data_IF_226052070285
#
_entry.id   IF_226052070285
#
_cell.length_a   1.000
_cell.length_b   1.000
_cell.length_c   1.000
_cell.angle_alpha   90.00
_cell.angle_beta   90.00
_cell.angle_gamma   90.00
#
_symmetry.space_group_name_H-M   'P 1'
#
loop_
_entity.id
_entity.type
_entity.pdbx_description
1 polymer ?
#
# COMPACT_ATOMS: atom_id res chain seq x y z
N UNK A 1 -11.04 1.55 -12.85
CA UNK A 1 -10.00 1.19 -12.45
C UNK A 1 -9.53 1.87 -11.43
N UNK A 2 -9.21 3.75 -11.35
CA UNK A 2 -9.35 4.07 -10.30
C UNK A 2 -9.96 3.40 -9.34
N UNK A 3 -11.21 3.23 -9.36
CA UNK A 3 -11.51 2.23 -7.95
C UNK A 3 -10.90 1.39 -7.00
N UNK A 4 -9.78 0.82 -7.45
CA UNK A 4 -8.96 -0.62 -7.59
C UNK A 4 -7.51 -0.30 -7.53
N UNK A 5 -7.06 0.35 -8.21
CA UNK A 5 -5.82 0.72 -8.27
C UNK A 5 -4.93 1.03 -6.95
N UNK A 6 -5.30 1.75 -5.87
CA UNK A 6 -5.04 1.94 -4.72
C UNK A 6 -4.91 0.43 -3.63
N UNK A 7 -6.10 -0.20 -4.08
CA UNK A 7 -6.51 -0.83 -3.67
C UNK A 7 -5.70 -2.27 -3.50
N UNK A 8 -5.68 -2.64 -4.37
CA UNK A 8 -4.82 -4.39 -4.82
C UNK A 8 -3.48 -4.10 -5.78
N UNK A 9 -2.63 -4.67 -5.04
CA UNK A 9 -1.64 -4.51 -6.60
C UNK A 9 -1.59 -6.05 -7.53
N UNK A 10 -0.20 -6.66 -8.36
CA UNK A 10 -0.28 -7.32 -8.88
C UNK A 10 -0.34 -8.54 -7.46
N UNK A 11 0.87 -8.19 -6.96
CA UNK A 11 1.50 -9.39 -6.14
C UNK A 11 0.49 -9.94 -4.69
N UNK A 12 -0.55 -9.32 -4.49
CA UNK A 12 -2.15 -9.64 -4.03
C UNK A 12 -2.67 -10.89 -4.51
N UNK A 13 -2.51 -11.23 -6.29
CA UNK A 13 -2.70 -12.39 -6.49
C UNK A 13 -2.24 -14.04 -5.90
N UNK A 14 -2.69 -14.42 -5.55
CA UNK A 14 -2.23 -15.61 -5.27
C UNK A 14 -1.80 -17.00 -6.65
N UNK A 15 -2.09 -16.14 -7.35
CA UNK A 15 -2.19 -17.15 -8.53
C UNK A 15 -1.33 -16.72 -9.65
N UNK A 16 0.22 -17.06 -9.86
CA UNK A 16 1.12 -16.03 -11.04
C UNK A 16 0.41 -15.45 -12.21
N UNK A 17 -0.61 -16.87 -12.78
CA UNK A 17 -1.26 -16.28 -14.07
C UNK A 17 -2.05 -14.85 -13.76
N UNK A 18 -2.88 -14.73 -12.59
CA UNK A 18 -3.18 -13.66 -12.37
C UNK A 18 -2.41 -11.96 -11.55
N UNK A 19 -1.17 -12.43 -11.57
CA UNK A 19 -0.34 -11.51 -11.48
C UNK A 19 0.19 -11.16 -12.98
N UNK A 20 0.92 -11.59 -13.26
CA UNK A 20 1.02 -11.36 -14.57
C UNK A 20 -0.45 -10.56 -15.91
N UNK A 21 -1.43 -11.18 -15.63
CA UNK A 21 -2.22 -10.26 -16.06
C UNK A 21 -2.89 -8.87 -15.72
N UNK A 22 -2.92 -9.14 -14.87
CA UNK A 22 -3.04 -7.77 -13.34
C UNK A 22 -1.96 -7.03 -13.62
N UNK A 23 -1.10 -7.01 -13.69
CA UNK A 23 0.71 -6.18 -14.14
C UNK A 23 0.48 -5.36 -15.64
N UNK A 24 0.08 -6.18 -16.78
CA UNK A 24 -0.44 -6.01 -18.15
C UNK A 24 -1.38 -5.05 -18.15
N UNK A 25 -2.30 -5.36 -17.49
CA UNK A 25 -3.55 -4.41 -17.82
C UNK A 25 -3.47 -2.88 -17.01
N UNK A 26 -2.37 -3.15 -16.19
CA UNK A 26 -2.38 -1.58 -15.06
C UNK A 26 -1.00 -0.81 -16.25
N UNK A 27 -0.23 -1.79 -16.83
CA UNK A 27 0.47 -0.88 -17.57
C UNK A 27 0.01 -0.40 -19.01
N UNK A 28 -1.14 -1.29 -19.60
CA UNK A 28 -1.77 -0.67 -20.89
C UNK A 28 -2.65 0.41 -20.45
N UNK A 29 -3.26 0.70 -19.25
CA UNK A 29 -4.27 1.37 -18.58
C UNK A 29 -2.81 2.90 -18.49
N UNK A 30 -1.83 2.72 -17.73
CA UNK A 30 -1.26 3.04 -17.77
C UNK A 30 -0.34 4.15 -18.64
N UNK A 31 -0.40 4.00 -20.06
CA UNK A 31 -0.12 3.59 -21.37
C UNK A 31 -1.09 4.53 -21.73
N UNK A 32 -2.56 5.06 -21.13
CA UNK A 32 -3.63 5.39 -21.95
C UNK A 32 -3.70 4.52 -23.39
N UNK A 33 -3.95 3.07 -22.98
CA UNK A 33 -4.20 2.20 -24.12
C UNK A 33 -5.70 1.36 -23.67
N UNK A 34 -6.67 0.94 -24.31
CA UNK A 34 -7.31 -0.16 -23.63
C UNK A 34 -7.07 -1.46 -23.21
N UNK A 35 -7.44 -2.23 -22.14
CA UNK A 35 -7.08 -3.01 -21.71
C UNK A 35 -8.43 -4.14 -21.71
N UNK A 36 -8.93 -4.29 -23.09
CA UNK A 36 -9.85 -5.26 -23.43
C UNK A 36 -8.72 -6.53 -23.37
N UNK A 37 -9.48 -7.99 -24.12
CA UNK A 37 -8.86 -9.49 -24.21
C UNK A 37 -7.96 -9.14 -25.02
N UNK A 38 -8.37 -8.83 -26.15
CA UNK A 38 -7.42 -8.82 -27.10
C UNK A 38 -6.37 -8.01 -27.36
N UNK A 39 -6.37 -6.54 -26.24
CA UNK A 39 -5.39 -6.10 -26.26
C UNK A 39 -4.30 -6.24 -25.29
N UNK A 40 -4.80 -7.38 -24.18
CA UNK A 40 -4.10 -8.12 -23.32
C UNK A 40 -3.40 -9.17 -23.65
N UNK A 41 -3.98 -9.62 -24.26
CA UNK A 41 -3.67 -10.86 -25.64
C UNK A 41 -2.64 -10.77 -26.50
N UNK A 42 -2.59 -8.96 -26.75
CA UNK A 42 -1.14 -8.92 -27.83
C UNK A 42 -0.09 -8.00 -27.40
N UNK A 43 -0.54 -7.56 -25.97
CA UNK A 43 0.58 -7.50 -25.19
C UNK A 43 1.44 -8.46 -24.37
N UNK A 44 0.87 -9.39 -23.86
CA UNK A 44 1.46 -10.90 -23.46
C UNK A 44 1.99 -11.75 -24.51
N UNK A 45 1.70 -11.87 -25.72
CA UNK A 45 2.62 -12.03 -26.57
C UNK A 45 3.76 -11.59 -27.01
N UNK A 46 3.74 -9.89 -27.44
CA UNK A 46 4.88 -9.52 -27.55
C UNK A 46 5.69 -9.59 -26.22
N UNK A 47 5.88 -9.42 -24.95
CA UNK A 47 6.43 -9.54 -23.92
C UNK A 47 6.69 -11.80 -23.45
N UNK A 48 6.19 -12.53 -24.65
CA UNK A 48 6.61 -13.60 -24.41
C UNK A 48 6.14 -14.66 -22.99
N UNK A 49 4.89 -13.56 -22.66
CA UNK A 49 4.31 -14.13 -21.21
C UNK A 49 3.00 -14.54 -21.28
N UNK A 50 2.15 -14.57 -22.57
CA UNK A 50 0.88 -15.08 -22.55
C UNK A 50 0.57 -16.76 -21.96
N UNK A 51 1.67 -17.48 -21.78
CA UNK A 51 1.50 -18.80 -21.22
C UNK A 51 1.73 -18.62 -20.32
N UNK A 52 1.71 -17.87 -19.50
CA UNK A 52 2.32 -17.46 -17.75
C UNK A 52 1.07 -16.72 -17.32
N UNK A 53 0.25 -16.27 -18.47
CA UNK A 53 -0.86 -15.80 -18.09
C UNK A 53 -1.93 -17.05 -18.14
N UNK A 54 -1.59 -18.08 -18.53
CA UNK A 54 -2.78 -19.28 -18.92
C UNK A 54 -2.86 -19.25 -20.05
N UNK A 55 -2.68 -18.53 -21.15
CA UNK A 55 -3.32 -18.63 -22.57
C UNK A 55 -4.07 -18.07 -22.87
N UNK A 56 -4.31 -17.67 -24.06
CA UNK A 56 -5.90 -17.30 -24.69
C UNK A 56 -6.67 -17.27 -24.09
N UNK A 57 -7.17 -19.03 -24.28
CA UNK A 57 -8.47 -19.91 -23.52
C UNK A 57 -9.01 -19.23 -21.89
N UNK A 58 -8.10 -19.17 -21.35
CA UNK A 58 -7.85 -18.83 -20.04
C UNK A 58 -8.42 -17.52 -19.87
N UNK A 59 -7.91 -15.97 -20.68
CA UNK A 59 -8.45 -14.60 -20.47
C UNK A 59 -9.52 -14.43 -21.33
N UNK A 60 -10.10 -15.85 -21.89
CA UNK A 60 -11.40 -15.37 -22.44
C UNK A 60 -12.58 -16.13 -21.58
N UNK A 61 -11.92 -17.14 -20.55
CA UNK A 61 -12.52 -17.87 -19.51
C UNK A 61 -12.98 -17.00 -18.21
N UNK A 62 -11.81 -16.02 -18.09
CA UNK A 62 -11.64 -14.70 -17.40
C UNK A 62 -12.66 -13.60 -17.80
N UNK A 63 -12.56 -13.73 -18.59
CA UNK A 63 -13.61 -12.44 -19.26
C UNK A 63 -15.30 -12.71 -18.80
N UNK A 64 -15.71 -13.84 -19.68
CA UNK A 64 -16.86 -14.14 -19.70
C UNK A 64 -17.09 -14.43 -18.20
N UNK A 65 -16.30 -15.05 -17.33
CA UNK A 65 -16.81 -14.98 -15.67
C UNK A 65 -17.16 -13.98 -14.72
N UNK A 66 -16.51 -12.95 -15.40
CA UNK A 66 -16.56 -11.79 -14.70
C UNK A 66 -18.30 -11.38 -14.42
N UNK A 67 -18.11 -11.14 -12.99
CA UNK A 67 -19.20 -10.79 -12.39
C UNK A 67 -19.47 -9.20 -12.76
N UNK A 68 -20.28 -8.71 -12.68
CA UNK A 68 -20.61 -7.33 -12.67
C UNK A 68 -19.61 -5.91 -11.65
N UNK A 69 -19.02 -5.18 -12.96
CA UNK A 69 -18.05 -4.36 -12.07
C UNK A 69 -18.75 -3.64 -10.73
N UNK A 70 -20.07 -4.01 -10.40
CA UNK A 70 -20.50 -2.73 -9.33
C UNK A 70 -19.78 -2.78 -7.81
N UNK A 71 -19.40 -3.77 -7.68
CA UNK A 71 -18.77 -3.96 -6.55
C UNK A 71 -17.33 -4.36 -6.43
N UNK A 72 -16.39 -4.13 -7.58
CA UNK A 72 -14.80 -3.98 -8.29
C UNK A 72 -14.44 -4.22 -6.80
N UNK A 73 -14.71 -2.76 -6.59
CA UNK A 73 -14.00 -2.61 -5.24
C UNK A 73 -13.52 -3.59 -3.86
N UNK A 74 -15.00 -3.87 -3.74
CA UNK A 74 -15.25 -4.90 -2.36
C UNK A 74 -14.45 -5.91 -2.73
N UNK A 75 -14.54 -7.02 -4.22
CA UNK A 75 -13.34 -8.00 -4.64
C UNK A 75 -12.12 -7.61 -4.79
N UNK A 76 -11.31 -6.26 -4.67
CA UNK A 76 -10.36 -5.87 -4.81
C UNK A 76 -9.81 -5.85 -3.26
N UNK A 77 -10.51 -5.30 -2.35
CA UNK A 77 -10.59 -5.48 -0.95
C UNK A 77 -10.35 -6.74 -0.11
N UNK A 78 -11.17 -8.07 -0.64
CA UNK A 78 -11.48 -9.58 -0.14
C UNK A 78 -9.74 -9.53 -0.97
N UNK A 79 -9.16 -9.65 -2.16
CA UNK A 79 -8.04 -10.42 -2.86
C UNK A 79 -6.86 -9.27 -1.42
N UNK A 80 -7.26 -8.04 -1.50
CA UNK A 80 -5.90 -7.42 -0.46
C UNK A 80 -5.96 -8.30 0.82
N UNK A 81 -6.89 -8.16 1.62
CA UNK A 81 -6.83 -8.96 2.82
C UNK A 81 -6.83 -10.44 2.67
N UNK A 82 -7.16 -11.25 1.81
CA UNK A 82 -6.31 -12.77 1.47
C UNK A 82 -4.56 -12.92 1.69
N UNK A 83 -4.58 -11.56 0.76
CA UNK A 83 -2.55 -11.06 0.63
C UNK A 83 -1.81 -11.32 2.13
N UNK A 84 -2.77 -10.43 2.67
CA UNK A 84 -2.13 -9.64 4.18
C UNK A 84 -2.05 -10.84 4.95
N UNK A 85 -3.44 -12.14 4.70
CA UNK A 85 -3.38 -13.46 5.77
C UNK A 85 -2.02 -14.03 5.49
N UNK A 86 -2.09 -14.49 4.03
CA UNK A 86 -0.92 -15.39 3.44
C UNK A 86 0.53 -14.67 4.11
N UNK A 87 0.91 -13.43 3.80
CA UNK A 87 1.87 -13.00 4.47
C UNK A 87 2.24 -13.19 5.61
N UNK A 88 1.09 -13.04 6.66
CA UNK A 88 1.39 -13.37 8.01
C UNK A 88 1.78 -14.28 8.00
N UNK A 89 0.54 -15.65 7.50
CA UNK A 89 0.92 -17.23 8.15
C UNK A 89 2.37 -17.13 7.33
N UNK A 90 3.15 -16.65 6.53
CA UNK A 90 4.65 -17.16 5.46
C UNK A 90 5.30 -16.23 6.60
N UNK A 91 5.52 -15.25 6.98
CA UNK A 91 6.30 -14.23 8.07
C UNK A 91 6.19 -15.80 9.71
N UNK A 92 4.91 -15.49 9.96
CA UNK A 92 4.69 -16.40 11.35
C UNK A 92 5.57 -17.59 11.42
N UNK A 93 5.48 -18.26 9.82
CA UNK A 93 6.48 -19.83 9.65
C UNK A 93 7.32 -19.59 9.80
N UNK A 94 8.35 -18.47 9.02
CA UNK A 94 9.40 -17.91 8.94
C UNK A 94 10.36 -17.83 10.59
N UNK A 95 9.40 -17.37 10.88
CA UNK A 95 10.01 -16.68 12.43
C UNK A 95 9.99 -17.88 13.61
N UNK A 96 9.59 -19.10 13.09
CA UNK A 96 9.21 -19.93 13.78
C UNK A 96 10.11 -20.89 13.69
N UNK A 97 10.74 -20.80 11.92
CA UNK A 97 11.92 -21.86 11.68
C UNK A 97 13.18 -21.27 12.38
N UNK A 98 13.02 -19.45 12.33
CA UNK A 98 14.42 -18.96 12.67
C UNK A 98 14.39 -20.02 13.84
N UNK A 99 13.36 -19.64 15.47
CA UNK A 99 13.68 -19.69 16.22
C UNK A 99 14.42 -21.24 17.06
N UNK A 100 13.93 -22.16 15.77
CA UNK A 100 14.18 -23.73 16.12
C UNK A 100 15.80 -23.76 15.62
N UNK A 101 16.00 -22.99 14.69
CA UNK A 101 17.26 -22.72 14.00
C UNK A 101 18.41 -21.63 14.05
N UNK A 102 18.60 -21.35 14.95
CA UNK A 102 19.26 -19.61 15.05
C UNK A 102 20.26 -19.62 14.09
N UNK A 103 20.94 -20.81 14.00
CA UNK A 103 21.82 -20.12 12.70
C UNK A 103 23.36 -19.37 13.19
N UNK A 104 23.64 -19.49 14.46
CA UNK A 104 24.48 -18.33 15.10
C UNK A 104 24.30 -16.93 14.99
N UNK A 105 22.90 -16.74 15.18
CA UNK A 105 21.99 -15.43 15.66
C UNK A 105 21.67 -15.61 17.15
N UNK A 106 21.93 -14.49 17.92
CA UNK A 106 21.32 -14.49 19.30
C UNK A 106 19.96 -14.03 19.31
N UNK A 107 19.10 -13.97 20.15
CA UNK A 107 17.27 -14.07 20.43
C UNK A 107 17.56 -12.71 19.99
N UNK A 108 17.96 -11.53 20.28
CA UNK A 108 18.01 -9.90 20.38
C UNK A 108 17.78 -9.71 18.62
N UNK A 109 18.62 -10.78 17.83
CA UNK A 109 18.96 -10.44 16.69
C UNK A 109 17.76 -11.39 15.73
N UNK A 110 17.12 -12.09 16.30
CA UNK A 110 15.93 -12.46 16.26
C UNK A 110 14.96 -12.21 16.05
N UNK A 111 14.76 -11.74 17.41
CA UNK A 111 13.97 -10.34 17.81
C UNK A 111 13.56 -9.28 16.93
N UNK A 112 14.78 -8.75 16.52
CA UNK A 112 14.65 -7.26 15.61
C UNK A 112 14.43 -8.40 14.24
N UNK A 113 14.53 -9.31 13.43
CA UNK A 113 14.46 -9.74 12.48
C UNK A 113 12.90 -10.07 12.27
N UNK A 114 11.89 -10.83 13.11
CA UNK A 114 10.95 -10.75 13.33
C UNK A 114 9.98 -9.37 13.39
N UNK A 115 10.58 -8.27 14.41
CA UNK A 115 9.92 -7.23 14.14
C UNK A 115 9.63 -6.67 12.95
N UNK A 116 11.37 -6.58 12.35
CA UNK A 116 10.82 -5.99 10.83
C UNK A 116 9.70 -6.94 9.71
N UNK A 117 9.93 -7.79 9.34
CA UNK A 117 9.10 -8.87 8.82
C UNK A 117 7.69 -8.10 8.96
N UNK A 118 7.14 -8.43 10.08
CA UNK A 118 5.77 -7.76 10.70
C UNK A 118 5.65 -6.37 10.65
N UNK A 119 6.91 -5.62 10.59
CA UNK A 119 6.56 -4.04 10.54
C UNK A 119 6.06 -3.61 8.64
N UNK A 120 7.31 -4.39 7.79
CA UNK A 120 7.28 -4.61 6.67
C UNK A 120 5.69 -5.27 6.05
N UNK A 121 4.74 -5.67 6.91
CA UNK A 121 3.28 -6.04 6.25
C UNK A 121 2.67 -4.92 6.78
N UNK A 122 2.70 -4.46 7.61
CA UNK A 122 1.59 -3.39 8.35
C UNK A 122 2.14 -1.56 7.62
N UNK A 123 3.19 -1.83 7.18
CA UNK A 123 3.71 -0.43 6.11
C UNK A 123 3.11 -0.69 5.06
N UNK A 124 3.06 -1.68 4.22
CA UNK A 124 2.61 -1.86 3.01
C UNK A 124 0.37 -1.78 2.99
N UNK A 125 0.36 -2.21 4.13
CA UNK A 125 -1.07 -1.68 4.17
C UNK A 125 -1.29 -0.32 4.36
N UNK A 126 -0.59 0.10 5.58
CA UNK A 126 -0.62 1.58 5.56
C UNK A 126 -0.89 2.38 4.14
N UNK A 127 0.03 2.55 3.79
CA UNK A 127 0.24 3.03 2.17
C UNK A 127 -0.98 2.54 1.46
N UNK A 128 -1.30 1.31 1.36
CA UNK A 128 -2.67 0.93 0.88
C UNK A 128 -3.90 1.75 1.38
N UNK A 129 -3.89 2.57 2.59
CA UNK A 129 -4.98 3.18 2.89
C UNK A 129 -5.15 4.77 3.04
N UNK A 130 -3.93 5.23 3.07
CA UNK A 130 -3.39 6.33 2.83
C UNK A 130 -3.62 6.80 1.16
N UNK A 131 -4.61 6.21 0.28
CA UNK A 131 -5.32 6.72 -0.81
C UNK A 131 -5.52 8.06 -1.10
N UNK A 132 -4.77 8.79 -2.08
CA UNK A 132 -5.21 10.30 -1.86
C UNK A 132 -6.68 11.10 -1.49
N UNK A 133 -6.22 11.74 -0.69
CA UNK A 133 -7.42 12.60 0.29
C UNK A 133 -7.87 13.38 -0.51
N UNK A 134 -8.96 13.67 -0.85
CA UNK A 134 -9.95 14.29 -1.91
C UNK A 134 -9.65 15.73 -1.17
N UNK A 135 -9.52 16.62 -2.06
CA UNK A 135 -9.22 18.23 -1.57
C UNK A 135 -9.77 18.99 -0.75
N UNK A 136 -11.28 18.26 -0.88
CA UNK A 136 -12.16 19.22 0.12
C UNK A 136 -11.97 18.51 1.64
N UNK A 137 -11.46 17.13 2.10
CA UNK A 137 -11.60 16.51 3.28
C UNK A 137 -9.75 17.52 3.81
N UNK A 138 -9.35 17.44 2.72
CA UNK A 138 -7.99 18.19 3.34
C UNK A 138 -8.07 19.63 3.61
N UNK A 139 -8.62 20.51 2.52
CA UNK A 139 -9.27 21.84 3.05
C UNK A 139 -9.84 21.92 4.02
N UNK A 140 -10.50 20.85 4.72
CA UNK A 140 -11.29 20.82 5.94
C UNK A 140 -10.15 20.86 6.89
N UNK A 141 -9.60 20.11 6.81
CA UNK A 141 -8.66 20.06 8.07
C UNK A 141 -7.29 21.15 8.58
N UNK A 142 -6.99 21.93 6.85
CA UNK A 142 -6.70 23.31 7.01
C UNK A 142 -7.76 24.17 7.47
N UNK A 143 -8.28 24.47 7.04
CA UNK A 143 -9.20 24.93 7.64
C UNK A 143 -9.40 25.38 9.24
N UNK A 144 -9.60 23.91 9.50
CA UNK A 144 -9.73 23.94 11.20
C UNK A 144 -8.36 23.88 12.06
N UNK A 145 -7.45 23.80 11.35
CA UNK A 145 -6.11 24.13 12.25
C UNK A 145 -6.04 25.63 12.07
N UNK A 146 -6.28 26.16 10.85
CA UNK A 146 -5.93 27.95 10.88
C UNK A 146 -7.19 28.35 11.90
N UNK A 147 -8.03 27.71 12.33
CA UNK A 147 -8.69 28.55 13.09
C UNK A 147 -8.59 28.28 14.62
N UNK A 148 -7.69 26.81 14.81
CA UNK A 148 -7.45 26.45 16.27
C UNK A 148 -6.36 27.42 16.42
N UNK A 149 -5.68 27.56 15.18
CA UNK A 149 -4.49 28.62 15.56
C UNK A 149 -4.57 29.85 15.63
N UNK A 150 -5.89 30.77 14.97
CA UNK A 150 -6.34 31.71 15.39
C UNK A 150 -6.92 32.47 16.77
N UNK A 151 -7.84 31.15 16.88
CA UNK A 151 -8.13 31.03 18.23
C UNK A 151 -7.62 30.51 19.67
N UNK A 152 -6.55 30.98 19.80
CA UNK A 152 -5.09 30.97 20.30
C UNK A 152 -4.76 32.10 21.49
N UNK A 153 -5.68 32.26 22.78
CA UNK A 153 -5.76 33.32 23.60
C UNK A 153 -4.03 34.13 24.06
N UNK A 154 -2.68 33.08 22.99
CA UNK A 154 -1.47 33.60 23.86
C UNK A 154 -0.25 33.21 22.51
N UNK A 155 -0.11 34.17 21.56
CA UNK A 155 0.55 33.99 20.31
C UNK A 155 2.23 33.44 20.81
N UNK A 156 2.20 33.54 22.04
CA UNK A 156 3.82 32.86 22.09
C UNK A 156 4.40 31.25 22.48
N UNK A 157 2.31 30.67 22.78
CA UNK A 157 2.46 29.83 22.88
C UNK A 157 3.34 28.41 21.57
N UNK A 158 3.91 27.70 22.08
CA UNK A 158 4.43 26.73 21.21
C UNK A 158 3.74 25.24 20.28
N UNK A 159 3.62 25.86 19.06
CA UNK A 159 2.56 25.37 17.79
C UNK A 159 2.57 23.55 17.99
N UNK A 160 4.06 23.01 18.07
CA UNK A 160 4.13 21.56 17.84
C UNK A 160 5.09 21.38 19.51
N UNK A 161 5.52 19.97 19.86
CA UNK A 161 6.66 20.03 20.90
C UNK A 161 7.23 20.25 21.03
N UNK A 162 7.30 20.85 22.40
CA UNK A 162 8.47 22.29 23.06
C UNK A 162 9.51 21.46 23.19
N UNK A 163 11.17 22.30 22.70
CA UNK A 163 12.23 21.34 22.84
C UNK A 163 12.88 21.60 24.65
N UNK A 164 12.19 22.62 25.22
CA UNK A 164 12.46 23.44 26.57
C UNK A 164 13.88 24.32 26.51
N UNK A 165 13.78 24.67 25.12
CA UNK A 165 14.69 26.12 25.20
C UNK A 165 13.82 26.68 24.36
N UNK A 166 13.68 27.92 25.35
CA UNK A 166 12.55 29.23 25.32
C UNK A 166 13.14 30.18 23.70
N UNK A 167 14.45 30.04 23.59
CA UNK A 167 14.81 30.68 22.09
C UNK A 167 14.56 29.79 21.13
N UNK A 168 14.60 28.61 21.15
CA UNK A 168 14.61 27.85 19.92
C UNK A 168 12.56 27.50 19.99
N UNK A 169 12.26 27.50 20.81
CA UNK A 169 11.00 27.58 20.58
C UNK A 169 10.03 28.19 20.00
N UNK A 170 10.42 29.39 20.39
CA UNK A 170 10.08 30.83 19.86
C UNK A 170 10.50 30.87 18.49
N UNK A 171 11.10 30.15 17.74
CA UNK A 171 11.78 30.85 16.26
C UNK A 171 11.63 29.54 15.77
N UNK A 172 11.28 28.35 15.94
CA UNK A 172 10.56 26.72 15.46
C UNK A 172 8.91 26.99 15.34
N UNK A 173 8.65 27.92 16.45
CA UNK A 173 7.28 27.23 17.38
C UNK A 173 7.06 25.86 17.68
N UNK A 174 7.98 24.68 17.89
CA UNK A 174 8.19 23.55 18.86
C UNK A 174 8.25 22.76 17.13
N UNK A 175 8.78 21.44 17.25
CA UNK A 175 9.04 20.36 16.51
C UNK A 175 7.61 20.37 16.13
N UNK A 176 6.91 19.94 14.74
CA UNK A 176 6.05 19.99 14.15
C UNK A 176 6.05 18.50 13.50
N UNK A 177 4.87 17.71 13.44
CA UNK A 177 4.62 16.70 12.72
C UNK A 177 5.29 16.72 11.47
N UNK A 178 5.77 15.07 10.83
CA UNK A 178 7.03 15.29 9.79
C UNK A 178 8.01 16.16 9.87
N UNK A 179 8.63 17.18 10.36
CA UNK A 179 10.17 17.84 10.92
C UNK A 179 11.11 16.55 10.88
N UNK A 180 11.95 16.52 10.00
CA UNK A 180 13.30 15.44 10.01
C UNK A 180 14.11 16.51 10.80
N UNK A 181 14.63 15.96 12.03
CA UNK A 181 15.47 16.53 12.96
C UNK A 181 16.77 15.88 12.97
N UNK A 182 17.98 16.21 12.66
CA UNK A 182 19.34 15.47 13.00
C UNK A 182 19.97 16.41 13.72
#
# INVERSE_FOLDING_TARGET
WDRIAEVVMGEDFYRHEHRVIFRTISRLINESRPADVITVQEALERNDELEAAGGFNYLITLAQNTPSAANIRRYAEIVRERSIMRQLAEVGTEIARSAYNPQGRDAGQLLDEAENKVFQIAESTAKSKQGFLEMPALLKEVVERIDMLYSRDNPDEVTGVATGFIDLDKKTSGLQPGDLII
#
